data_IF_376000313505
#
_entry.id   IF_376000313505
#
_cell.length_a   1.000
_cell.length_b   1.000
_cell.length_c   1.000
_cell.angle_alpha   90.00
_cell.angle_beta   90.00
_cell.angle_gamma   90.00
#
_symmetry.space_group_name_H-M   'P 1'
#
loop_
_entity.id
_entity.type
_entity.pdbx_description
1 polymer ?
#
# COMPACT_ATOMS: atom_id res chain seq x y z
N UNK A 1 32.93 3.08 17.25
CA UNK A 1 32.94 3.69 15.90
C UNK A 1 31.89 5.17 16.13
N UNK A 2 30.38 5.40 16.36
CA UNK A 2 29.33 5.95 16.39
C UNK A 2 29.70 7.27 16.91
N UNK A 3 30.65 7.09 19.35
CA UNK A 3 30.93 7.88 19.38
C UNK A 3 32.57 8.99 18.90
N UNK A 4 32.55 8.89 18.24
CA UNK A 4 33.83 9.43 17.41
C UNK A 4 33.00 10.65 16.10
N UNK A 5 32.18 9.36 15.49
CA UNK A 5 31.26 10.39 15.04
C UNK A 5 30.71 11.63 15.15
N UNK A 6 30.31 11.43 16.48
CA UNK A 6 29.31 12.02 17.08
C UNK A 6 30.30 13.46 17.82
N UNK A 7 31.30 13.14 18.31
CA UNK A 7 32.38 13.85 18.64
C UNK A 7 32.49 14.68 17.03
N UNK A 8 33.19 14.13 16.26
CA UNK A 8 33.54 14.70 15.13
C UNK A 8 32.39 16.36 14.48
N UNK A 9 31.19 15.51 14.91
CA UNK A 9 29.97 16.55 14.42
C UNK A 9 29.52 17.51 15.18
N UNK A 10 30.15 17.41 16.38
CA UNK A 10 30.06 18.47 17.62
C UNK A 10 31.59 19.16 17.18
N UNK A 11 32.11 19.04 16.63
CA UNK A 11 33.70 19.94 16.14
C UNK A 11 33.65 20.50 14.52
N UNK A 12 33.35 19.51 13.95
CA UNK A 12 33.45 19.55 12.52
C UNK A 12 32.41 20.32 12.02
N UNK A 13 32.38 20.94 10.64
CA UNK A 13 31.27 21.49 9.64
C UNK A 13 31.36 20.18 8.64
N UNK A 14 29.81 19.65 8.45
CA UNK A 14 29.62 18.83 7.59
C UNK A 14 29.82 19.55 6.11
N UNK A 15 30.55 17.82 5.32
CA UNK A 15 30.25 18.22 4.13
C UNK A 15 29.11 19.14 3.09
N UNK A 16 29.37 20.04 2.49
CA UNK A 16 28.16 20.40 1.47
C UNK A 16 28.70 20.72 -0.06
N UNK A 17 28.44 19.88 -1.32
CA UNK A 17 28.68 19.99 -2.21
C UNK A 17 28.19 21.13 -3.21
N UNK A 18 28.57 21.81 -3.48
CA UNK A 18 28.36 23.59 -4.54
C UNK A 18 27.80 22.95 -5.58
N UNK A 19 27.61 21.81 -6.29
CA UNK A 19 26.93 21.41 -7.28
C UNK A 19 25.67 20.78 -6.93
N UNK A 20 25.42 19.88 -5.89
CA UNK A 20 24.07 19.65 -5.29
C UNK A 20 22.98 20.66 -4.47
N UNK A 21 23.05 21.86 -4.51
CA UNK A 21 22.15 23.16 -4.23
C UNK A 21 22.16 23.03 -2.18
N UNK A 22 21.32 23.74 -2.28
CA UNK A 22 21.16 24.62 -0.60
C UNK A 22 20.50 22.81 0.40
N UNK A 23 20.87 21.32 0.02
CA UNK A 23 20.20 20.45 0.40
C UNK A 23 21.74 20.39 0.91
N UNK A 24 21.17 19.92 2.41
CA UNK A 24 22.01 19.64 3.50
C UNK A 24 22.26 17.77 3.72
N UNK A 25 23.54 17.43 2.69
CA UNK A 25 23.39 15.70 1.79
C UNK A 25 23.69 15.07 3.20
N UNK A 26 24.08 15.92 4.37
CA UNK A 26 24.59 15.08 5.61
C UNK A 26 22.89 14.66 6.63
N UNK A 27 22.26 15.55 6.71
CA UNK A 27 21.09 15.42 6.45
C UNK A 27 19.58 14.50 6.12
N UNK A 28 19.96 15.21 5.04
CA UNK A 28 19.65 13.65 3.96
C UNK A 28 19.66 12.47 4.14
N UNK A 29 21.09 12.14 4.53
CA UNK A 29 21.66 10.86 4.25
C UNK A 29 21.30 10.13 6.11
N UNK A 30 21.08 11.40 7.02
CA UNK A 30 20.60 11.34 8.44
C UNK A 30 19.38 11.07 8.33
N UNK A 31 18.38 11.73 7.82
CA UNK A 31 16.75 11.40 7.59
C UNK A 31 16.49 9.96 7.34
N UNK A 32 17.12 9.66 6.48
CA UNK A 32 17.15 8.22 5.87
C UNK A 32 17.20 6.82 6.38
N UNK A 33 18.27 7.15 7.88
CA UNK A 33 18.58 6.50 8.95
C UNK A 33 18.36 7.18 10.78
N UNK A 34 17.36 7.69 10.74
CA UNK A 34 16.82 7.76 12.09
C UNK A 34 15.47 7.01 12.04
N UNK A 35 15.05 7.30 13.69
CA UNK A 35 13.54 7.08 13.71
C UNK A 35 12.39 7.56 12.87
N UNK A 36 11.67 6.43 12.41
CA UNK A 36 10.71 6.93 11.65
C UNK A 36 9.54 7.72 12.88
N UNK A 37 9.77 7.75 13.74
CA UNK A 37 8.93 8.52 14.48
C UNK A 37 9.62 9.32 15.23
N UNK A 38 9.25 10.59 15.03
CA UNK A 38 9.88 12.09 15.93
C UNK A 38 8.64 12.34 16.91
N UNK A 39 8.08 11.85 16.97
CA UNK A 39 6.83 11.57 18.00
C UNK A 39 7.62 11.09 20.03
N UNK A 40 8.18 10.11 20.13
CA UNK A 40 9.27 9.42 20.82
C UNK A 40 8.03 8.30 21.39
N UNK A 41 7.51 8.11 20.56
CA UNK A 41 6.47 7.02 20.52
C UNK A 41 7.18 5.59 19.91
N UNK A 42 6.76 4.24 20.20
CA UNK A 42 7.39 2.97 19.73
C UNK A 42 6.28 2.91 18.52
N UNK A 43 7.32 1.81 17.71
CA UNK A 43 6.32 1.48 16.20
C UNK A 43 5.60 0.21 16.43
N UNK A 44 5.98 -0.57 17.93
CA UNK A 44 5.09 -1.36 18.30
C UNK A 44 3.52 -1.04 18.62
N UNK A 45 3.52 0.28 19.10
CA UNK A 45 2.24 0.88 19.70
C UNK A 45 1.17 1.02 18.39
N UNK A 46 2.02 1.29 16.95
CA UNK A 46 1.05 1.57 16.12
C UNK A 46 0.47 -0.30 14.83
N UNK A 47 1.71 -0.93 15.59
CA UNK A 47 1.18 -2.13 15.21
C UNK A 47 -0.26 -2.32 15.39
N UNK A 48 -1.10 -3.11 14.44
CA UNK A 48 -2.21 -3.44 14.05
C UNK A 48 -2.27 -5.47 14.63
N UNK A 49 -3.37 -5.67 15.11
CA UNK A 49 -3.34 -7.39 14.96
C UNK A 49 -3.86 -7.54 13.85
N UNK A 50 -3.48 -8.86 13.21
CA UNK A 50 -3.35 -9.20 12.07
C UNK A 50 -4.76 -9.38 11.78
N UNK A 51 -5.72 -8.66 10.58
CA UNK A 51 -6.80 -9.01 10.08
C UNK A 51 -7.63 -10.43 10.26
N UNK A 52 -8.25 -10.66 10.52
CA UNK A 52 -9.76 -11.94 11.33
C UNK A 52 -9.73 -12.58 9.69
N UNK A 53 -10.02 -11.71 9.05
CA UNK A 53 -11.12 -11.85 7.82
C UNK A 53 -9.90 -12.61 6.77
N UNK A 54 -10.97 -13.90 6.89
CA UNK A 54 -10.56 -15.16 5.76
C UNK A 54 -11.22 -14.96 4.55
N UNK A 55 -10.32 -14.98 3.61
CA UNK A 55 -10.80 -14.85 1.90
C UNK A 55 -10.91 -16.52 2.11
N UNK A 56 -11.96 -16.81 0.86
CA UNK A 56 -12.89 -17.59 0.15
C UNK A 56 -11.87 -18.87 -0.62
N UNK A 57 -10.68 -18.18 -0.76
CA UNK A 57 -9.84 -18.95 -1.77
C UNK A 57 -9.06 -19.98 -0.32
N UNK A 58 -8.91 -19.34 0.66
CA UNK A 58 -8.25 -20.10 1.57
C UNK A 58 -9.39 -21.41 2.40
N UNK A 59 -10.39 -21.21 2.22
CA UNK A 59 -10.97 -22.30 2.11
C UNK A 59 -11.88 -23.19 0.43
N UNK A 60 -11.01 -23.45 -0.73
CA UNK A 60 -11.05 -24.35 -1.62
C UNK A 60 -10.78 -25.27 -1.08
N UNK A 61 -11.57 -26.68 -1.61
CA UNK A 61 -11.31 -28.10 -1.04
C UNK A 61 -10.09 -28.27 -1.99
N UNK A 62 -8.85 -29.25 -1.30
CA UNK A 62 -7.90 -29.70 -1.80
C UNK A 62 -7.96 -30.81 -3.20
N UNK A 63 -8.92 -30.71 -4.01
CA UNK A 63 -9.31 -31.89 -5.00
C UNK A 63 -9.78 -30.91 -6.02
N UNK A 64 -9.40 -29.86 -6.33
CA UNK A 64 -10.24 -29.19 -7.61
C UNK A 64 -8.69 -28.31 -8.12
N UNK A 65 -8.45 -29.10 -9.49
CA UNK A 65 -7.78 -28.31 -9.90
C UNK A 65 -7.48 -26.63 -10.24
N UNK A 66 -8.66 -26.24 -9.97
CA UNK A 66 -9.64 -24.86 -9.82
C UNK A 66 -8.64 -24.44 -8.49
N UNK A 67 -8.20 -24.77 -7.74
CA UNK A 67 -7.94 -24.39 -5.95
C UNK A 67 -7.13 -23.38 -6.36
N UNK A 68 -6.35 -23.07 -7.15
CA UNK A 68 -5.34 -21.64 -6.84
C UNK A 68 -5.81 -20.79 -7.99
N UNK A 69 -6.63 -20.98 -9.28
CA UNK A 69 -7.22 -20.10 -10.01
C UNK A 69 -7.64 -18.73 -9.47
N UNK A 70 -7.29 -17.17 -9.90
CA UNK A 70 -7.72 -16.01 -9.19
C UNK A 70 -8.67 -15.89 -10.13
N UNK A 71 -10.22 -15.75 -9.44
CA UNK A 71 -11.29 -15.99 -9.69
C UNK A 71 -11.49 -14.45 -9.73
N UNK A 72 -12.97 -13.99 -9.96
CA UNK A 72 -13.23 -12.61 -10.41
C UNK A 72 -13.93 -12.24 -9.06
N UNK A 73 -14.33 -13.09 -8.27
CA UNK A 73 -14.69 -13.09 -6.49
C UNK A 73 -13.63 -12.72 -5.71
N UNK A 74 -12.41 -13.57 -6.13
CA UNK A 74 -11.19 -12.71 -5.35
C UNK A 74 -10.44 -11.34 -5.27
N UNK A 75 -10.97 -11.13 -6.55
CA UNK A 75 -10.75 -9.30 -6.88
C UNK A 75 -11.70 -9.08 -6.03
N UNK A 76 -13.00 -8.78 -6.25
CA UNK A 76 -14.22 -8.09 -4.76
C UNK A 76 -13.69 -8.37 -4.02
N UNK A 77 -13.56 -9.64 -3.16
CA UNK A 77 -13.22 -9.55 -2.00
C UNK A 77 -11.69 -8.91 -1.43
N UNK A 78 -10.73 -8.56 -2.44
CA UNK A 78 -9.79 -8.03 -2.05
C UNK A 78 -10.59 -6.38 -2.33
N UNK A 79 -11.31 -5.95 -3.14
CA UNK A 79 -11.71 -4.72 -3.10
C UNK A 79 -12.58 -4.02 -1.88
N UNK A 80 -13.70 -4.96 -1.30
CA UNK A 80 -14.40 -5.10 -0.50
C UNK A 80 -13.99 -5.68 0.76
N UNK A 81 -14.03 -5.22 1.74
CA UNK A 81 -14.28 -6.28 2.82
C UNK A 81 -15.08 -5.51 4.01
N UNK A 82 -16.18 -6.14 4.77
CA UNK A 82 -16.70 -5.79 5.10
C UNK A 82 -18.00 -4.24 4.79
N UNK A 83 -18.23 -3.20 5.30
CA UNK A 83 -18.18 -2.05 4.66
C UNK A 83 -17.50 -1.09 3.75
N UNK A 84 -16.35 -1.52 3.82
CA UNK A 84 -15.22 -0.45 3.76
C UNK A 84 -14.85 -0.88 2.44
N UNK A 85 -14.08 -0.01 1.40
CA UNK A 85 -13.77 -0.33 0.41
C UNK A 85 -11.89 0.00 0.34
N UNK A 86 -11.16 -1.14 -0.06
CA UNK A 86 -9.64 -0.96 0.10
C UNK A 86 -9.28 -0.19 -1.10
N UNK A 87 -8.31 0.78 -0.63
CA UNK A 87 -8.47 1.90 -1.81
C UNK A 87 -6.64 1.97 -2.29
N UNK A 88 -6.06 1.90 -1.33
CA UNK A 88 -4.59 1.76 -1.23
C UNK A 88 -3.92 0.40 0.09
N UNK A 89 -2.74 0.13 -0.92
CA UNK A 89 -2.48 -1.06 -0.08
C UNK A 89 -1.76 -1.80 -0.79
N UNK A 90 -0.60 -3.18 0.45
CA UNK A 90 -0.49 -3.82 -0.13
C UNK A 90 -0.43 -4.74 1.22
N UNK A 91 -0.98 -6.10 1.24
CA UNK A 91 -0.67 -7.30 2.11
C UNK A 91 -0.56 -8.99 1.75
N UNK A 92 -0.19 -9.53 2.38
CA UNK A 92 0.03 -10.89 1.84
C UNK A 92 -0.84 -11.95 2.86
N UNK A 93 -1.59 -12.77 2.39
CA UNK A 93 -2.40 -13.85 3.21
C UNK A 93 -2.00 -15.14 2.71
N UNK A 94 -2.08 -16.17 3.67
CA UNK A 94 -1.47 -17.06 3.24
C UNK A 94 -2.00 -18.54 4.06
N UNK A 95 -2.28 -19.23 3.70
CA UNK A 95 -2.69 -20.75 4.03
C UNK A 95 -1.58 -21.75 4.02
N UNK A 96 -1.76 -23.03 4.48
CA UNK A 96 -1.11 -24.53 4.45
C UNK A 96 -0.17 -24.06 3.64
N UNK A 97 -0.70 -24.21 2.09
CA UNK A 97 0.17 -24.83 1.00
C UNK A 97 0.20 -23.03 -0.17
N UNK A 98 -0.21 -22.07 -0.33
CA UNK A 98 -0.26 -21.33 -0.62
C UNK A 98 0.03 -19.68 0.13
N UNK A 99 0.59 -19.04 -0.68
CA UNK A 99 0.54 -16.94 0.14
C UNK A 99 -0.17 -16.46 -2.01
N UNK A 100 -0.65 -15.28 -0.94
CA UNK A 100 -1.43 -14.06 -1.87
C UNK A 100 -0.98 -12.84 -1.72
N UNK A 101 -0.02 -12.11 -2.87
CA UNK A 101 0.14 -11.13 -2.48
C UNK A 101 -0.66 -10.05 -3.70
N UNK A 102 -1.41 -9.44 -2.63
CA UNK A 102 -3.02 -8.48 -2.77
C UNK A 102 -2.30 -7.20 -3.24
N UNK A 103 -1.93 -6.34 -4.03
CA UNK A 103 -1.85 -4.99 -4.16
C UNK A 103 -2.81 -3.84 -4.71
N UNK A 104 -3.43 -2.73 -3.61
CA UNK A 104 -4.63 -1.97 -4.46
C UNK A 104 -3.93 -0.72 -4.63
N UNK A 105 -4.29 -0.14 -5.36
CA UNK A 105 -3.89 1.32 -5.78
C UNK A 105 -5.04 2.25 -6.32
N UNK A 106 -5.14 3.27 -6.30
CA UNK A 106 -5.87 4.18 -6.86
C UNK A 106 -5.49 5.62 -6.83
N UNK A 107 -6.04 5.95 -7.90
CA UNK A 107 -5.74 7.77 -8.22
C UNK A 107 -6.73 8.55 -8.85
N UNK A 108 -6.89 9.55 -8.81
CA UNK A 108 -8.11 10.47 -9.36
C UNK A 108 -8.01 10.24 -11.04
N UNK A 109 -9.21 10.97 -11.59
CA UNK A 109 -8.90 10.42 -13.02
C UNK A 109 -10.15 11.78 -13.60
N UNK A 110 -10.19 12.16 -14.77
CA UNK A 110 -10.99 13.34 -15.61
C UNK A 110 -12.06 12.80 -15.70
N UNK A 111 -13.53 12.76 -15.14
CA UNK A 111 -14.63 11.98 -15.66
C UNK A 111 -14.76 11.95 -17.09
N UNK A 112 -14.44 12.78 -18.26
CA UNK A 112 -14.34 13.01 -19.54
C UNK A 112 -14.13 11.32 -20.25
N UNK A 113 -12.87 10.86 -19.64
CA UNK A 113 -11.65 10.15 -20.17
C UNK A 113 -11.60 9.18 -19.44
N UNK A 114 -12.19 8.70 -18.44
CA UNK A 114 -12.30 7.82 -17.20
C UNK A 114 -12.37 6.65 -17.88
N UNK A 115 -13.13 6.00 -18.43
CA UNK A 115 -13.57 5.35 -19.29
C UNK A 115 -12.41 4.74 -19.98
N UNK A 116 -12.19 5.57 -20.61
CA UNK A 116 -11.08 5.54 -22.09
C UNK A 116 -9.50 5.21 -22.01
N UNK A 117 -9.07 5.78 -20.38
CA UNK A 117 -8.23 5.13 -19.76
C UNK A 117 -8.29 3.80 -18.82
N UNK A 118 -9.55 3.35 -18.36
CA UNK A 118 -9.70 2.05 -17.78
C UNK A 118 -9.57 1.13 -19.48
N UNK A 119 -9.79 1.33 -20.31
CA UNK A 119 -9.72 0.61 -21.25
C UNK A 119 -8.58 0.48 -21.96
N UNK A 120 -7.59 1.64 -22.03
CA UNK A 120 -6.53 1.71 -22.17
C UNK A 120 -5.34 0.52 -21.44
N UNK A 121 -5.75 1.16 -19.99
CA UNK A 121 -4.75 0.04 -19.16
C UNK A 121 -5.63 -1.35 -19.37
N UNK A 122 -6.48 -1.85 -19.51
CA UNK A 122 -7.06 -2.86 -19.18
C UNK A 122 -6.91 -3.58 -20.26
N UNK A 123 -6.12 -3.18 -21.47
CA UNK A 123 -5.57 -3.72 -22.97
C UNK A 123 -3.86 -3.74 -23.01
N UNK A 124 -3.37 -3.36 -21.55
CA UNK A 124 -1.75 -3.44 -21.12
C UNK A 124 -1.84 -4.87 -21.53
N UNK A 125 -0.20 -5.27 -21.93
CA UNK A 125 0.01 -6.39 -21.93
C UNK A 125 0.56 -7.30 -20.53
N UNK A 126 0.98 -6.10 -19.75
CA UNK A 126 1.20 -6.38 -18.56
C UNK A 126 1.41 -5.27 -17.34
N UNK A 127 0.94 -6.11 -16.22
CA UNK A 127 0.65 -4.97 -15.27
C UNK A 127 1.50 -3.90 -14.65
N UNK A 128 2.69 -4.32 -15.23
CA UNK A 128 4.19 -3.57 -14.62
C UNK A 128 4.30 -2.56 -16.05
N UNK A 129 3.82 -2.52 -17.16
CA UNK A 129 3.72 -1.45 -18.61
C UNK A 129 2.98 -0.28 -18.00
N UNK A 130 2.62 -0.05 -16.58
CA UNK A 130 2.06 1.03 -16.16
C UNK A 130 2.21 1.04 -14.37
N UNK A 131 1.64 2.16 -13.76
CA UNK A 131 1.78 2.54 -12.63
C UNK A 131 0.64 3.50 -12.36
N UNK A 132 -0.61 2.76 -11.32
CA UNK A 132 -1.35 3.38 -10.39
C UNK A 132 -0.59 4.69 -9.78
N UNK A 133 -0.44 6.31 -9.51
CA UNK A 133 0.78 6.78 -8.60
C UNK A 133 -0.17 7.33 -7.80
N UNK A 134 0.99 7.43 -6.23
CA UNK A 134 0.95 8.07 -5.43
C UNK A 134 0.74 9.26 -5.22
N UNK A 135 -0.34 10.46 -4.18
CA UNK A 135 0.16 11.71 -4.59
C UNK A 135 1.44 12.37 -4.17
N UNK A 136 1.88 13.10 -5.63
CA UNK A 136 3.08 13.47 -5.50
C UNK A 136 3.66 12.68 -6.19
N UNK A 137 4.06 12.22 -7.03
CA UNK A 137 4.57 11.11 -7.52
C UNK A 137 4.55 11.52 -9.09
N UNK A 138 6.13 11.95 -9.48
CA UNK A 138 6.61 11.27 -10.50
C UNK A 138 6.03 10.88 -12.14
N UNK A 139 5.10 9.95 -11.79
CA UNK A 139 4.12 9.22 -12.98
C UNK A 139 3.09 9.60 -12.45
N UNK A 140 2.48 11.00 -11.95
CA UNK A 140 1.26 11.21 -12.27
C UNK A 140 1.08 12.10 -13.88
N UNK A 141 0.00 11.69 -14.13
CA UNK A 141 -0.30 11.85 -15.48
C UNK A 141 -1.07 13.43 -15.74
N UNK A 142 -1.02 14.80 -15.99
CA UNK A 142 -1.90 15.79 -16.51
C UNK A 142 -1.29 16.54 -18.22
N UNK A 143 -1.97 15.50 -19.23
CA UNK A 143 -1.79 15.81 -20.21
C UNK A 143 -2.19 15.42 -21.37
N UNK A 144 -2.57 16.01 -22.22
CA UNK A 144 -3.46 16.01 -23.38
C UNK A 144 -5.10 15.79 -22.83
N UNK A 145 -5.54 16.44 -21.50
CA UNK A 145 -6.99 15.64 -21.08
C UNK A 145 -6.98 14.93 -20.42
N UNK A 146 -6.53 14.19 -20.38
CA UNK A 146 -5.93 12.50 -19.02
C UNK A 146 -5.35 13.63 -17.95
N UNK A 147 -5.95 13.14 -16.64
CA UNK A 147 -5.72 13.15 -15.20
C UNK A 147 -5.34 11.94 -15.26
N UNK A 148 -4.57 11.53 -14.38
CA UNK A 148 -4.35 10.81 -13.41
C UNK A 148 -3.35 10.95 -11.96
N UNK A 149 -3.90 11.11 -11.52
CA UNK A 149 -3.24 12.26 -10.20
C UNK A 149 -3.76 11.64 -8.58
N UNK A 150 -2.31 11.32 -8.32
CA UNK A 150 -2.64 10.32 -7.02
C UNK A 150 -3.26 11.12 -5.43
N UNK A 151 -3.98 10.34 -4.90
CA UNK A 151 -4.62 11.22 -3.31
C UNK A 151 -4.08 10.67 -2.51
N UNK A 152 -3.28 9.43 -1.79
CA UNK A 152 -2.76 8.56 -1.21
C UNK A 152 -0.92 9.25 -1.15
N UNK A 153 -0.35 8.97 -0.28
CA UNK A 153 0.58 9.11 0.35
C UNK A 153 0.96 7.89 1.16
N UNK A 154 2.11 7.21 0.67
CA UNK A 154 2.55 6.24 1.45
C UNK A 154 3.73 5.95 1.40
N UNK A 155 4.63 5.96 2.60
CA UNK A 155 5.66 5.86 2.52
C UNK A 155 6.00 4.21 3.36
N UNK A 156 5.40 2.86 2.79
CA UNK A 156 5.75 1.95 3.27
C UNK A 156 6.88 1.30 2.85
N UNK A 157 7.42 2.08 2.04
CA UNK A 157 8.70 1.04 1.48
C UNK A 157 10.22 1.52 2.17
N UNK A 158 10.33 3.01 3.50
CA UNK A 158 11.40 3.04 3.89
C UNK A 158 10.79 2.47 5.60
N UNK A 159 11.62 1.90 5.81
CA UNK A 159 11.71 1.67 7.24
C UNK A 159 12.75 2.11 8.34
N UNK A 160 13.40 2.93 7.76
CA UNK A 160 15.16 3.46 8.04
C UNK A 160 15.54 2.67 9.05
N UNK A 161 16.05 3.07 10.50
CA UNK A 161 16.56 2.31 11.77
C UNK A 161 15.37 1.73 11.95
N UNK A 162 14.25 1.53 12.02
CA UNK A 162 13.22 0.83 12.67
C UNK A 162 12.94 -0.81 11.98
N UNK A 163 13.78 -0.50 11.05
CA UNK A 163 13.98 -2.01 10.12
C UNK A 163 14.33 -3.01 10.74
N UNK A 164 15.67 -2.63 11.93
CA UNK A 164 15.77 -3.80 12.82
C UNK A 164 15.37 -3.76 14.52
N UNK A 165 14.14 -3.08 14.30
CA UNK A 165 13.28 -3.13 15.88
C UNK A 165 12.36 -4.55 15.43
N UNK A 166 12.74 -5.20 16.59
CA UNK A 166 11.86 -6.84 16.51
C UNK A 166 10.58 -6.68 17.36
N UNK A 167 10.16 -5.72 17.57
CA UNK A 167 8.83 -5.23 18.20
C UNK A 167 7.78 -4.82 17.15
N UNK A 168 8.59 -3.27 16.71
CA UNK A 168 7.95 -3.20 15.18
C UNK A 168 7.24 -4.14 14.69
N UNK A 169 7.88 -5.22 13.84
CA UNK A 169 7.18 -6.00 13.41
C UNK A 169 7.31 -6.20 12.31
N UNK A 170 8.37 -5.04 11.73
CA UNK A 170 8.62 -4.91 10.15
C UNK A 170 7.50 -3.73 9.34
N UNK A 171 6.62 -3.27 10.08
CA UNK A 171 5.92 -2.36 9.80
C UNK A 171 6.80 -1.28 9.31
N UNK A 172 5.77 -0.23 8.88
CA UNK A 172 6.49 1.27 8.51
C UNK A 172 5.78 2.33 9.06
N UNK A 173 6.15 3.44 9.29
CA UNK A 173 5.24 4.47 9.47
C UNK A 173 5.78 5.71 8.97
N UNK A 174 4.98 6.77 8.53
CA UNK A 174 3.30 7.11 8.57
C UNK A 174 2.65 5.48 7.68
N UNK A 175 1.75 5.22 7.95
CA UNK A 175 0.82 4.54 7.32
C UNK A 175 0.53 4.89 5.86
N UNK A 176 -0.21 4.33 5.03
CA UNK A 176 -0.72 4.61 3.92
C UNK A 176 -1.83 5.63 4.61
N UNK A 177 -2.03 6.83 3.65
CA UNK A 177 -2.99 8.10 4.02
C UNK A 177 -3.44 8.95 3.38
N UNK A 178 -4.54 9.60 3.31
CA UNK A 178 -4.95 10.72 2.10
C UNK A 178 -3.88 11.94 2.27
N UNK A 179 -3.65 12.16 1.13
CA UNK A 179 -3.14 13.39 0.85
C UNK A 179 -3.16 14.99 1.51
N UNK A 180 -2.36 15.71 2.11
CA UNK A 180 -3.13 16.95 2.62
C UNK A 180 -4.16 17.75 1.55
N UNK A 181 -3.96 17.64 0.84
CA UNK A 181 -5.21 18.37 -0.21
C UNK A 181 -6.73 18.05 0.43
N UNK A 182 -6.96 16.38 -0.07
CA UNK A 182 -8.03 15.39 0.62
C UNK A 182 -8.52 15.70 2.25
N UNK A 183 -7.56 15.98 2.92
CA UNK A 183 -7.39 16.15 4.34
C UNK A 183 -7.85 17.70 4.80
N UNK A 184 -7.58 18.33 3.73
CA UNK A 184 -7.92 19.74 3.51
C UNK A 184 -9.55 19.96 3.48
N UNK A 185 -9.52 19.36 2.27
CA UNK A 185 -10.83 19.72 1.73
C UNK A 185 -12.17 19.21 2.33
N UNK A 186 -11.88 17.51 3.20
CA UNK A 186 -12.89 17.03 3.72
C UNK A 186 -12.45 17.36 4.94
N UNK A 187 -12.07 18.28 5.83
CA UNK A 187 -11.76 19.04 6.91
C UNK A 187 -11.77 17.47 8.04
N UNK A 188 -10.91 16.73 7.85
CA UNK A 188 -10.07 15.25 7.99
C UNK A 188 -9.59 15.77 9.42
N UNK A 189 -9.51 15.31 10.51
CA UNK A 189 -9.04 14.91 11.96
C UNK A 189 -8.67 13.12 11.77
N UNK A 190 -7.47 13.16 12.27
CA UNK A 190 -6.73 11.70 12.89
C UNK A 190 -6.58 11.84 14.33
N UNK A 191 -6.54 10.40 14.81
CA UNK A 191 -5.34 10.48 16.00
C UNK A 191 -4.36 10.28 15.90
N UNK A 192 -3.06 10.06 17.03
CA UNK A 192 -1.81 10.19 17.07
C UNK A 192 -0.90 9.45 15.96
N UNK A 193 -1.64 7.82 15.99
CA UNK A 193 -1.21 7.24 14.92
C UNK A 193 -1.77 6.93 13.68
N UNK A 194 -2.33 7.56 12.92
CA UNK A 194 -2.88 7.92 12.09
C UNK A 194 -3.62 6.56 11.66
N UNK A 195 -4.38 6.09 12.80
CA UNK A 195 -5.10 4.73 12.66
C UNK A 195 -6.99 5.26 11.70
N UNK A 196 -7.17 6.48 12.39
CA UNK A 196 -8.54 6.69 11.95
C UNK A 196 -8.63 7.77 11.46
N UNK A 197 -9.63 7.61 10.76
CA UNK A 197 -9.82 9.38 10.06
C UNK A 197 -11.34 9.52 10.20
N UNK A 198 -11.44 10.78 10.79
CA UNK A 198 -12.87 11.01 10.99
C UNK A 198 -13.35 12.44 10.11
N UNK A 199 -14.15 12.40 9.88
CA UNK A 199 -14.98 14.13 9.09
C UNK A 199 -15.42 15.00 10.62
N UNK A 200 -15.71 15.83 9.99
CA UNK A 200 -16.59 17.11 11.00
C UNK A 200 -17.76 16.43 11.80
N UNK A 201 -18.19 15.64 11.56
CA UNK A 201 -19.81 14.77 12.31
C UNK A 201 -18.64 13.37 12.77
N UNK A 202 -17.61 13.75 13.64
CA UNK A 202 -16.74 12.60 14.24
C UNK A 202 -17.25 11.26 14.14
N UNK A 203 -17.73 10.82 12.46
CA UNK A 203 -17.46 9.92 12.11
C UNK A 203 -16.75 9.34 11.21
N UNK A 204 -16.27 7.74 11.61
CA UNK A 204 -15.13 7.58 11.06
C UNK A 204 -15.34 6.78 9.47
N UNK A 205 -14.50 7.87 8.97
CA UNK A 205 -14.40 7.41 7.39
C UNK A 205 -13.20 6.63 6.71
N UNK A 206 -12.47 6.77 7.06
CA UNK A 206 -11.14 6.13 6.71
C UNK A 206 -10.73 5.39 8.05
N UNK A 207 -9.76 4.04 7.68
CA UNK A 207 -9.20 3.81 8.15
C UNK A 207 -7.88 3.07 7.48
N UNK A 208 -6.75 3.35 8.58
CA UNK A 208 -5.32 2.91 8.00
C UNK A 208 -4.80 1.69 9.13
N UNK A 209 -4.48 0.46 8.41
CA UNK A 209 -4.32 -0.75 9.13
C UNK A 209 -2.72 -1.27 8.85
N UNK A 210 -2.08 -1.68 9.44
CA UNK A 210 -0.51 -1.59 9.12
C UNK A 210 -0.28 -3.18 10.01
N UNK A 211 -0.46 -4.22 9.85
CA UNK A 211 0.36 -5.33 10.62
C UNK A 211 1.33 -6.07 10.32
N UNK A 212 1.76 -6.75 10.92
CA UNK A 212 3.49 -7.61 10.70
C UNK A 212 4.38 -8.61 11.57
N UNK A 213 4.70 -9.32 11.52
CA UNK A 213 5.40 -10.25 12.17
C UNK A 213 7.11 -10.08 11.89
N UNK A 214 7.79 -9.93 12.95
CA UNK A 214 9.35 -10.25 13.02
C UNK A 214 9.77 -11.34 12.76
N UNK A 215 10.37 -11.90 11.83
CA UNK A 215 10.88 -12.99 11.18
C UNK A 215 12.34 -13.20 11.49
N UNK A 216 12.40 -13.71 12.88
CA UNK A 216 13.15 -14.07 13.15
C UNK A 216 14.58 -15.16 12.38
N UNK A 217 13.54 -15.93 11.74
CA UNK A 217 14.06 -17.14 10.55
C UNK A 217 15.42 -16.35 9.66
N UNK A 218 16.31 -17.17 9.31
CA UNK A 218 17.35 -17.08 8.48
C UNK A 218 16.81 -16.41 7.45
N UNK A 219 17.36 -16.01 6.15
CA UNK A 219 17.18 -15.43 4.92
C UNK A 219 16.53 -16.81 4.17
N UNK A 220 15.29 -17.12 3.94
CA UNK A 220 14.72 -18.54 2.89
C UNK A 220 13.71 -18.91 3.81
N UNK A 221 13.87 -18.73 5.33
CA UNK A 221 12.90 -19.40 6.18
C UNK A 221 11.53 -18.50 6.48
N UNK A 222 11.04 -17.88 6.08
CA UNK A 222 9.88 -17.16 6.62
C UNK A 222 8.80 -17.93 7.50
N UNK A 223 8.49 -17.87 8.21
CA UNK A 223 7.96 -18.58 9.15
C UNK A 223 6.52 -18.16 8.84
N UNK A 224 6.13 -16.97 8.80
CA UNK A 224 4.93 -16.24 8.69
C UNK A 224 5.23 -15.40 7.49
N UNK A 225 4.20 -15.33 6.54
CA UNK A 225 3.95 -14.33 5.48
C UNK A 225 3.22 -13.03 5.05
N UNK A 226 1.93 -13.64 6.73
CA UNK A 226 1.30 -12.57 7.04
C UNK A 226 1.40 -11.08 7.83
N UNK A 227 1.63 -10.09 6.45
CA UNK A 227 1.74 -8.47 6.64
C UNK A 227 1.41 -7.54 5.85
N UNK A 228 0.91 -6.79 6.20
CA UNK A 228 0.41 -5.47 4.88
C UNK A 228 0.61 -4.27 5.72
N UNK A 229 0.27 -3.87 4.93
CA UNK A 229 -0.96 -2.63 5.23
C UNK A 229 -1.94 -1.96 3.96
N UNK A 230 -3.02 -1.75 4.58
CA UNK A 230 -4.05 -0.92 3.76
C UNK A 230 -4.95 0.07 4.24
N UNK A 231 -5.59 0.95 3.35
CA UNK A 231 -5.93 2.16 3.89
C UNK A 231 -7.32 1.62 2.67
N UNK A 232 -8.49 2.18 4.02
CA UNK A 232 -9.79 1.98 3.93
C UNK A 232 -10.87 2.88 4.00
N UNK A 233 -11.99 3.17 3.09
CA UNK A 233 -12.62 4.02 3.06
C UNK A 233 -13.96 3.31 3.25
N UNK A 234 -15.26 4.38 3.31
CA UNK A 234 -16.65 4.41 2.84
C UNK A 234 -16.91 4.60 1.80
N UNK A 235 -17.93 4.31 1.16
CA UNK A 235 -18.25 4.22 -0.42
C UNK A 235 -18.63 6.04 -0.12
N UNK A 236 -19.93 6.01 0.82
CA UNK A 236 -20.49 7.57 0.61
C UNK A 236 -19.14 8.50 1.03
N UNK A 237 -18.16 8.44 1.67
CA UNK A 237 -16.99 8.92 2.09
C UNK A 237 -16.33 9.46 1.11
N UNK A 238 -16.28 8.62 -0.32
CA UNK A 238 -15.15 8.17 -1.60
C UNK A 238 -16.06 9.23 -2.65
N UNK A 239 -17.67 8.70 -2.53
CA UNK A 239 -18.50 9.45 -3.47
C UNK A 239 -18.36 10.93 -3.38
N UNK A 240 -18.55 11.63 -1.60
CA UNK A 240 -18.23 12.90 -1.38
C UNK A 240 -16.58 13.42 -1.98
N UNK A 241 -15.78 12.78 -1.81
CA UNK A 241 -14.58 13.34 -2.19
C UNK A 241 -14.58 13.78 -3.77
N UNK A 242 -14.89 12.45 -4.46
CA UNK A 242 -15.15 12.21 -6.18
C UNK A 242 -16.50 13.29 -6.62
N UNK A 243 -17.07 14.08 -5.78
CA UNK A 243 -18.63 15.08 -6.09
C UNK A 243 -17.68 16.36 -5.55
N UNK A 244 -17.11 16.39 -4.50
CA UNK A 244 -16.21 18.14 -4.83
C UNK A 244 -15.19 18.56 -5.41
N UNK A 245 -14.53 17.43 -5.86
CA UNK A 245 -13.20 17.01 -6.71
C UNK A 245 -13.48 17.00 -8.33
N UNK A 246 -14.74 16.70 -9.11
CA UNK A 246 -15.80 16.58 -9.68
C UNK A 246 -14.43 15.75 -10.80
N UNK A 247 -14.35 14.61 -10.40
CA UNK A 247 -13.50 13.71 -10.49
C UNK A 247 -14.00 12.41 -10.47
N UNK A 248 -13.13 10.85 -11.50
CA UNK A 248 -13.68 9.64 -11.36
C UNK A 248 -12.25 9.29 -10.61
N UNK A 249 -12.46 8.44 -9.77
CA UNK A 249 -11.57 6.84 -9.33
C UNK A 249 -10.92 5.74 -10.24
N UNK A 250 -10.16 5.52 -10.60
CA UNK A 250 -9.46 4.18 -10.98
C UNK A 250 -8.67 3.89 -9.74
N UNK A 251 -9.60 2.37 -9.78
CA UNK A 251 -8.73 1.52 -8.48
C UNK A 251 -8.39 0.42 -9.59
N UNK A 252 -6.93 0.17 -9.27
CA UNK A 252 -6.52 -1.79 -9.62
C UNK A 252 -6.49 -2.31 -8.36
N UNK A 253 -6.69 -3.47 -8.89
CA UNK A 253 -5.95 -4.87 -7.83
C UNK A 253 -5.53 -5.36 -8.48
N UNK A 254 -4.30 -6.54 -7.89
CA UNK A 254 -3.25 -6.84 -8.25
C UNK A 254 -3.69 -8.02 -7.69
N UNK A 255 -3.29 -9.15 -8.04
CA UNK A 255 -3.40 -10.50 -7.43
C UNK A 255 -2.53 -11.19 -8.02
N UNK A 256 -1.44 -11.38 -6.94
CA UNK A 256 -0.10 -12.88 -7.12
C UNK A 256 -0.52 -13.62 -6.51
N UNK A 257 -0.62 -14.94 -6.68
CA UNK A 257 -0.42 -16.53 -5.75
C UNK A 257 0.77 -17.23 -6.41
N UNK A 258 1.53 -17.56 -5.09
CA UNK A 258 2.34 -18.46 -5.33
C UNK A 258 2.23 -20.26 -4.19
N UNK A 259 3.32 -20.97 -4.42
CA UNK A 259 3.15 -21.80 -3.50
C UNK A 259 3.84 -21.53 -2.65
N UNK A 260 3.92 -21.94 -1.14
CA UNK A 260 4.76 -21.68 0.19
C UNK A 260 5.49 -22.94 0.10
N UNK A 261 7.14 -22.45 -0.03
CA UNK A 261 8.03 -23.41 0.30
C UNK A 261 8.23 -24.10 1.31
N UNK A 262 8.44 -25.14 2.11
CA UNK A 262 9.11 -25.34 3.12
C UNK A 262 10.54 -25.48 2.99
N UNK A 263 11.27 -25.21 4.30
CA UNK A 263 12.68 -25.83 4.23
C UNK A 263 13.05 -27.18 3.64
N UNK A 264 14.51 -27.31 2.71
CA UNK A 264 14.11 -28.52 1.97
C UNK A 264 13.67 -28.89 1.00
N UNK A 265 12.52 -28.30 0.54
CA UNK A 265 12.26 -28.30 -0.93
C UNK A 265 12.76 -27.34 -2.01
N UNK A 266 13.37 -28.29 -3.07
CA UNK A 266 14.15 -27.48 -4.66
C UNK A 266 13.21 -26.92 -4.97
N UNK A 267 13.74 -25.95 -5.04
CA UNK A 267 12.87 -24.55 -6.00
C UNK A 267 12.87 -24.43 -7.56
N UNK A 268 13.70 -25.24 -8.22
CA UNK A 268 14.18 -25.08 -9.32
C UNK A 268 13.34 -25.67 -10.70
N UNK A 269 12.66 -26.96 -10.36
CA UNK A 269 11.74 -27.47 -10.84
C UNK A 269 10.03 -27.02 -11.11
N UNK A 270 9.55 -26.38 -10.11
CA UNK A 270 8.17 -26.19 -9.98
C UNK A 270 7.63 -24.91 -10.02
N UNK A 271 8.96 -23.97 -9.93
CA UNK A 271 8.25 -22.62 -10.84
C UNK A 271 7.57 -22.29 -11.33
N UNK A 272 7.03 -23.20 -12.48
CA UNK A 272 6.21 -23.31 -13.57
C UNK A 272 4.51 -23.25 -12.57
N UNK A 273 4.75 -23.60 -11.08
CA UNK A 273 2.71 -23.41 -10.47
C UNK A 273 3.11 -21.79 -9.99
N UNK A 274 3.55 -20.84 -10.01
CA UNK A 274 3.36 -19.49 -10.11
C UNK A 274 2.67 -19.04 -10.93
N UNK A 275 1.30 -18.62 -10.29
CA UNK A 275 0.23 -17.84 -11.32
C UNK A 275 1.04 -16.64 -11.46
N UNK A 276 1.44 -16.40 -12.82
CA UNK A 276 1.08 -15.01 -13.03
C UNK A 276 0.26 -13.62 -12.19
N UNK A 277 1.39 -12.74 -11.66
CA UNK A 277 0.21 -11.53 -11.21
C UNK A 277 -0.87 -11.07 -12.56
N UNK A 278 -1.98 -11.20 -11.71
CA UNK A 278 -3.37 -10.73 -12.72
C UNK A 278 -3.88 -9.37 -12.02
N UNK A 279 -4.11 -8.20 -12.63
CA UNK A 279 -5.08 -7.23 -12.24
C UNK A 279 -6.29 -7.24 -12.80
N UNK A 280 -7.37 -6.65 -12.08
CA UNK A 280 -8.31 -6.19 -12.54
C UNK A 280 -8.62 -4.54 -12.23
N UNK A 281 -9.17 -4.29 -13.10
CA UNK A 281 -9.22 -2.12 -12.97
C UNK A 281 -10.56 -2.15 -12.47
N UNK A 282 -11.48 -1.69 -12.05
CA UNK A 282 -12.59 -0.91 -10.95
C UNK A 282 -12.12 0.73 -11.54
N UNK A 283 -13.38 1.24 -12.04
CA UNK A 283 -13.65 2.69 -12.10
C UNK A 283 -14.99 3.34 -11.41
N UNK A 284 -14.59 4.04 -10.18
CA UNK A 284 -15.93 4.75 -8.97
C UNK A 284 -16.40 5.77 -9.68
N UNK A 285 -17.18 6.37 -10.13
CA UNK A 285 -17.54 7.61 -10.65
C UNK A 285 -18.60 7.81 -9.29
N UNK A 286 -18.23 9.37 -9.33
CA UNK A 286 -18.99 10.65 -8.38
C UNK A 286 -20.61 9.98 -8.72
N UNK A 287 -21.32 9.19 -9.01
CA UNK A 287 -22.79 8.57 -8.93
C UNK A 287 -22.37 7.31 -8.23
N UNK A 288 -21.61 7.03 -7.41
CA UNK A 288 -21.28 5.80 -6.25
C UNK A 288 -22.03 4.47 -7.37
N UNK A 289 -21.36 4.51 -8.43
CA UNK A 289 -21.22 3.20 -9.86
C UNK A 289 -20.22 2.69 -9.76
N UNK A 290 -19.89 1.56 -8.92
CA UNK A 290 -18.36 0.85 -9.96
C UNK A 290 -18.47 0.40 -10.91
N UNK A 291 -17.40 0.15 -11.84
CA UNK A 291 -17.76 -0.25 -12.99
C UNK A 291 -16.42 -0.88 -13.31
N UNK A 292 -16.63 -1.95 -14.46
CA UNK A 292 -15.35 -2.59 -14.88
C UNK A 292 -15.42 -2.76 -16.60
N UNK A 293 -14.10 -3.16 -16.67
CA UNK A 293 -14.28 -4.05 -18.62
C UNK A 293 -14.95 -5.37 -18.22
#
# INVERSE_FOLDING_TARGET
MMIVAGNLLASTPTHRDSEYGEVDEFADWLDRHDLSRGDRRWLWDRRDPAPLERYSWQDRKKDDDEEHRITSDDFEEALKIGDMLNLWGHWTTADSKYEQSTHVYSALVAPDRSRSLLRALGTAGSVYDYAIPGAGSDMEIDKFGFALKGWVVDHSRDRALDGMDRWAGGISFPPPMPARRVIDLMSLTTDLDNRLWKNSEESVVMASQVWGHYDEAKRHESSDPERGSRLQATLDFMVGVLTKLDCDLIIEVQIDRRRRYRPYESSIENDKERIPTTAKLYLLGADGQLRTL
#
